data_IF_159142015946
#
_entry.id   IF_159142015946
#
_cell.length_a   1.000
_cell.length_b   1.000
_cell.length_c   1.000
_cell.angle_alpha   90.00
_cell.angle_beta   90.00
_cell.angle_gamma   90.00
#
_symmetry.space_group_name_H-M   'P 1'
#
loop_
_entity.id
_entity.type
_entity.pdbx_description
1 polymer ?
#
# COMPACT_ATOMS: atom_id res chain seq x y z
N UNK A 1 -20.16 -3.67 -15.08
CA UNK A 1 -19.52 -2.78 -13.84
C UNK A 1 -18.63 -3.38 -13.49
N UNK A 2 -17.38 -2.53 -13.28
CA UNK A 2 -16.52 -2.31 -12.78
C UNK A 2 -16.10 -3.25 -11.40
N UNK A 3 -15.38 -3.65 -10.88
CA UNK A 3 -15.56 -4.30 -9.36
C UNK A 3 -14.77 -3.35 -8.36
N UNK A 4 -15.68 -3.08 -7.45
CA UNK A 4 -15.22 -2.01 -6.60
C UNK A 4 -14.53 -2.91 -5.36
N UNK A 5 -13.22 -3.02 -4.79
CA UNK A 5 -12.05 -3.26 -4.02
C UNK A 5 -11.57 -2.91 -3.16
N UNK A 6 -11.40 -3.20 -1.71
CA UNK A 6 -10.42 -1.87 -1.33
C UNK A 6 -9.34 -2.98 -0.98
N UNK A 7 -8.31 -2.13 -0.74
CA UNK A 7 -6.55 -2.58 -0.98
C UNK A 7 -5.87 -2.07 0.07
N UNK A 8 -5.13 -2.72 0.87
CA UNK A 8 -4.43 -2.27 2.33
C UNK A 8 -2.98 -1.65 1.41
N UNK A 9 -2.51 -0.53 1.75
CA UNK A 9 -1.50 0.39 1.65
C UNK A 9 -0.66 0.72 2.52
N UNK A 10 0.39 0.80 2.16
CA UNK A 10 1.52 1.13 3.33
C UNK A 10 2.25 2.92 3.00
N UNK A 11 1.85 3.28 4.15
CA UNK A 11 2.81 4.77 3.57
C UNK A 11 3.76 4.88 5.10
N UNK A 12 5.05 5.03 4.74
CA UNK A 12 6.03 5.23 5.63
C UNK A 12 6.29 7.04 5.51
N UNK A 13 6.34 7.60 6.62
CA UNK A 13 5.96 9.08 6.86
C UNK A 13 7.95 8.88 6.99
N UNK A 14 8.36 10.17 6.26
CA UNK A 14 9.82 10.18 6.19
C UNK A 14 10.52 11.66 6.65
N UNK A 15 11.57 12.01 6.89
CA UNK A 15 11.77 13.09 7.72
C UNK A 15 11.79 14.10 7.45
N UNK A 16 11.10 14.70 6.14
CA UNK A 16 10.83 16.01 5.71
C UNK A 16 9.05 15.95 6.39
N UNK A 17 8.09 15.44 6.72
CA UNK A 17 6.98 14.90 7.11
C UNK A 17 6.34 15.08 5.16
N UNK A 18 6.91 14.72 4.15
CA UNK A 18 6.00 13.42 3.52
C UNK A 18 5.96 12.21 4.03
N UNK A 19 5.62 11.65 2.55
CA UNK A 19 5.25 10.13 3.01
C UNK A 19 5.95 9.52 1.90
N UNK A 20 6.16 8.25 2.18
CA UNK A 20 6.56 7.39 0.64
C UNK A 20 5.72 5.52 0.83
N UNK A 21 5.26 5.68 -0.64
CA UNK A 21 4.12 3.97 -0.63
C UNK A 21 5.48 2.77 -0.94
N UNK A 22 4.77 1.86 0.06
CA UNK A 22 5.32 0.54 0.12
C UNK A 22 4.41 -0.53 -0.41
N UNK A 23 4.86 -0.93 -1.01
CA UNK A 23 3.95 -2.26 -1.29
C UNK A 23 4.84 -3.49 -1.33
N UNK A 24 4.97 -4.24 -0.41
CA UNK A 24 5.78 -5.56 0.15
C UNK A 24 5.71 -6.56 -0.96
N UNK A 25 5.11 -6.24 -1.54
CA UNK A 25 4.80 -8.00 -2.76
C UNK A 25 5.46 -7.41 -4.19
N UNK A 26 5.63 -5.85 -4.12
CA UNK A 26 6.47 -5.29 -5.22
C UNK A 26 7.12 -4.53 -4.79
N UNK A 27 8.45 -4.97 -5.46
CA UNK A 27 9.62 -3.57 -5.44
C UNK A 27 9.88 -2.77 -6.35
N UNK A 28 8.61 -1.70 -6.04
CA UNK A 28 8.61 -0.68 -6.57
C UNK A 28 8.76 0.60 -5.93
N UNK A 29 9.98 1.52 -6.44
CA UNK A 29 9.86 2.60 -5.61
C UNK A 29 9.00 4.03 -6.21
N UNK A 30 8.58 4.67 -5.42
CA UNK A 30 7.37 5.55 -5.67
C UNK A 30 7.99 6.71 -4.83
N UNK A 31 7.91 8.36 -5.64
CA UNK A 31 8.38 9.35 -5.06
C UNK A 31 7.76 9.72 -3.87
N UNK A 32 8.64 10.36 -3.12
CA UNK A 32 8.24 10.81 -1.93
C UNK A 32 7.52 12.14 -1.96
N UNK A 33 5.87 12.00 -1.46
CA UNK A 33 4.82 12.94 -1.36
C UNK A 33 4.16 13.61 -0.26
N UNK A 34 3.23 14.34 -0.45
CA UNK A 34 2.66 14.96 0.98
C UNK A 34 1.80 13.29 0.63
N UNK A 35 0.69 13.00 1.91
CA UNK A 35 -0.01 11.88 2.31
C UNK A 35 -1.43 11.58 1.02
N UNK A 36 -1.86 13.33 0.73
CA UNK A 36 -2.92 12.92 -0.26
C UNK A 36 -2.30 12.25 -1.57
N UNK A 37 -0.93 12.95 -2.10
CA UNK A 37 -0.80 12.96 -3.49
C UNK A 37 -0.18 10.91 -3.48
N UNK A 38 0.51 10.40 -2.07
CA UNK A 38 0.72 9.20 -2.02
C UNK A 38 -0.86 8.24 -2.12
N UNK A 39 -2.09 8.51 -1.36
CA UNK A 39 -2.90 7.83 -1.52
C UNK A 39 -3.76 8.01 -3.09
N UNK A 40 -3.34 9.19 -3.89
CA UNK A 40 -3.70 9.09 -5.41
C UNK A 40 -2.83 7.90 -6.52
N UNK A 41 -1.91 8.59 -5.63
CA UNK A 41 -0.71 7.42 -6.60
C UNK A 41 -0.81 6.02 -6.26
N UNK A 42 -1.34 5.38 -5.31
CA UNK A 42 -0.90 4.52 -4.90
C UNK A 42 -2.48 3.91 -5.59
N UNK A 43 -3.53 4.90 -5.41
CA UNK A 43 -4.92 4.32 -6.17
C UNK A 43 -4.29 3.84 -7.55
N UNK A 44 -3.85 4.94 -8.89
CA UNK A 44 -3.75 4.69 -9.97
C UNK A 44 -3.02 3.27 -10.32
N UNK A 45 -1.83 3.25 -9.23
CA UNK A 45 -1.25 1.94 -9.61
C UNK A 45 -1.86 0.51 -9.19
N UNK A 46 -2.58 0.28 -8.40
CA UNK A 46 -3.40 -0.15 -8.01
C UNK A 46 -4.40 -0.84 -8.96
N UNK A 47 -4.94 0.23 -9.85
CA UNK A 47 -6.24 0.23 -10.96
C UNK A 47 -5.57 -0.44 -11.73
N UNK A 48 -4.34 0.07 -12.24
CA UNK A 48 -2.91 -0.31 -13.29
C UNK A 48 -2.65 -1.48 -13.52
N UNK A 49 -2.65 -1.93 -11.96
CA UNK A 49 -2.05 -3.55 -11.59
C UNK A 49 -3.54 -4.48 -11.92
N UNK A 50 -4.18 -4.42 -11.27
CA UNK A 50 -5.58 -5.02 -11.50
C UNK A 50 -5.98 -5.13 -13.10
N UNK A 51 -5.95 -3.84 -13.69
CA UNK A 51 -6.46 -4.16 -15.46
C UNK A 51 -5.58 -4.62 -16.04
N UNK A 52 -4.18 -5.24 -15.74
CA UNK A 52 -3.05 -5.88 -16.64
C UNK A 52 -2.86 -7.53 -15.84
N UNK A 53 -4.10 -7.90 -14.77
CA UNK A 53 -3.88 -9.64 -14.27
C UNK A 53 -4.89 -9.50 -13.74
N UNK A 54 -5.45 -10.95 -14.67
CA UNK A 54 -6.76 -11.62 -14.16
C UNK A 54 -7.11 -12.36 -12.99
N UNK A 55 -6.13 -12.14 -12.33
CA UNK A 55 -5.87 -13.46 -11.01
C UNK A 55 -5.45 -12.95 -9.92
N UNK A 56 -5.64 -11.10 -9.63
CA UNK A 56 -5.01 -10.88 -8.52
C UNK A 56 -6.01 -11.20 -6.74
N UNK A 57 -5.84 -12.29 -6.76
CA UNK A 57 -6.55 -12.34 -5.45
C UNK A 57 -6.08 -11.73 -4.15
N UNK A 58 -6.50 -10.89 -3.30
CA UNK A 58 -5.81 -10.06 -2.46
C UNK A 58 -6.60 -11.38 -1.01
N UNK A 59 -6.13 -11.59 -0.48
CA UNK A 59 -6.91 -12.35 0.59
C UNK A 59 -7.03 -11.43 1.93
N UNK A 60 -8.07 -10.92 1.59
CA UNK A 60 -9.16 -9.89 2.67
C UNK A 60 -8.51 -10.50 4.09
N UNK A 61 -7.58 -9.27 4.59
CA UNK A 61 -7.03 -9.47 6.07
C UNK A 61 -7.81 -8.23 6.67
N UNK A 62 -8.49 -9.37 7.30
CA UNK A 62 -9.74 -8.81 8.38
C UNK A 62 -8.84 -7.88 9.96
N UNK A 63 -7.71 -8.03 9.76
CA UNK A 63 -6.94 -7.23 10.66
C UNK A 63 -5.85 -6.18 10.26
N UNK A 64 -6.28 -5.06 11.16
CA UNK A 64 -4.85 -3.66 10.85
C UNK A 64 -3.38 -4.80 11.40
N UNK A 65 -3.25 -5.25 12.34
CA UNK A 65 -2.41 -5.89 13.40
C UNK A 65 -2.44 -7.04 12.40
N UNK A 66 -2.93 -8.06 11.87
CA UNK A 66 -2.47 -9.44 11.01
C UNK A 66 -1.52 -8.53 9.71
N UNK A 67 -2.12 -7.31 9.54
CA UNK A 67 -2.04 -6.88 8.28
C UNK A 67 -0.18 -6.33 8.31
N UNK A 68 0.00 -5.59 9.44
CA UNK A 68 1.24 -5.04 9.87
C UNK A 68 2.11 -6.22 10.14
N UNK A 69 1.79 -7.63 10.84
CA UNK A 69 3.23 -8.56 11.08
C UNK A 69 2.87 -9.37 9.49
N UNK A 70 1.93 -9.54 9.02
CA UNK A 70 2.12 -10.15 7.96
C UNK A 70 3.16 -9.19 6.35
N UNK A 71 3.59 -7.98 6.70
CA UNK A 71 3.77 -6.96 6.24
C UNK A 71 5.31 -6.65 6.98
N UNK A 72 5.39 -6.93 8.06
CA UNK A 72 6.51 -6.87 8.66
C UNK A 72 7.45 -7.98 8.21
N UNK A 73 6.97 -9.39 8.43
CA UNK A 73 7.59 -10.63 8.18
C UNK A 73 8.28 -10.45 6.72
N UNK A 74 7.43 -9.54 5.62
CA UNK A 74 8.04 -9.39 4.09
C UNK A 74 9.14 -8.51 4.02
N UNK A 75 8.40 -6.89 5.07
CA UNK A 75 9.39 -6.02 4.50
C UNK A 75 10.16 -5.42 6.28
N UNK A 76 10.83 -6.59 6.84
CA UNK A 76 11.49 -5.83 8.08
C UNK A 76 12.87 -5.52 7.78
N UNK A 77 12.96 -5.96 6.40
CA UNK A 77 14.18 -5.59 5.89
C UNK A 77 14.59 -4.13 5.61
N UNK A 78 13.29 -3.15 5.28
CA UNK A 78 13.13 -2.10 4.85
C UNK A 78 12.54 -0.70 5.88
N UNK A 79 12.01 -1.61 6.81
CA UNK A 79 11.18 -0.74 8.11
C UNK A 79 11.47 -0.61 9.40
N UNK A 80 12.38 0.49 9.51
CA UNK A 80 12.98 0.53 10.87
C UNK A 80 12.61 1.04 11.97
N UNK A 81 11.56 1.66 11.77
CA UNK A 81 11.08 2.84 12.71
C UNK A 81 9.28 2.44 12.80
N UNK A 82 8.67 1.86 13.42
CA UNK A 82 7.32 2.05 13.57
C UNK A 82 6.55 2.52 13.50
N UNK A 83 6.55 4.10 14.19
CA UNK A 83 5.99 5.06 14.88
C UNK A 83 5.85 5.75 13.44
N UNK A 84 6.41 5.60 11.96
CA UNK A 84 6.44 6.35 10.72
C UNK A 84 5.36 5.54 9.83
N UNK A 85 4.79 4.47 10.76
CA UNK A 85 3.94 3.64 9.36
C UNK A 85 2.62 4.11 9.60
N UNK A 86 1.95 4.34 8.22
CA UNK A 86 0.46 4.53 8.07
C UNK A 86 -0.18 3.38 7.30
N UNK A 87 -1.06 2.57 7.35
CA UNK A 87 -2.03 1.28 6.59
C UNK A 87 -3.02 2.37 6.71
N UNK A 88 -3.43 2.49 5.42
CA UNK A 88 -4.97 2.70 4.94
C UNK A 88 -5.02 1.42 3.51
N UNK A 89 -6.32 1.83 3.98
CA UNK A 89 -7.53 1.23 2.64
C UNK A 89 -7.95 1.74 1.68
N UNK A 90 -7.28 1.77 0.42
CA UNK A 90 -7.76 2.58 -0.85
C UNK A 90 -8.49 1.36 -1.51
N UNK A 91 -9.42 2.41 -1.91
CA UNK A 91 -10.92 2.06 -3.04
C UNK A 91 -10.48 1.61 -4.40
N UNK A 92 -10.13 0.79 -5.01
CA UNK A 92 -10.02 1.09 -6.68
C UNK A 92 -11.13 -0.01 -7.19
N UNK A 93 -11.06 0.75 -8.47
CA UNK A 93 -11.93 -0.27 -9.45
C UNK A 93 -11.33 -1.14 -10.44
N UNK A 94 -11.42 -2.31 -10.38
CA UNK A 94 -10.73 -3.41 -11.03
C UNK A 94 -11.74 -3.71 -12.63
#
# INVERSE_FOLDING_TARGET
MKKISTYPVIFEKTSFGNYRIIFPDLNAKFPEENLENCRIIAKIYLEKILEGRQEFETKEIDSKEKLKEIYFRKTGKYIRDYSKIRIEYIQVEE
#
